data_IF_634371802959
#
_entry.id   IF_634371802959
#
_cell.length_a   1.000
_cell.length_b   1.000
_cell.length_c   1.000
_cell.angle_alpha   90.00
_cell.angle_beta   90.00
_cell.angle_gamma   90.00
#
_symmetry.space_group_name_H-M   'P 1'
#
loop_
_entity.id
_entity.type
_entity.pdbx_description
1 polymer ?
#
# COMPACT_ATOMS: atom_id res chain seq x y z
N UNK A 1 -19.35 11.07 -48.41
CA UNK A 1 -18.11 10.14 -47.99
C UNK A 1 -16.42 10.35 -47.59
N UNK A 2 -16.56 11.63 -46.58
CA UNK A 2 -15.14 12.40 -46.23
C UNK A 2 -14.97 12.46 -44.89
N UNK A 3 -16.08 12.30 -43.71
CA UNK A 3 -16.07 12.58 -42.56
C UNK A 3 -15.21 11.78 -42.19
N UNK A 4 -14.50 10.03 -42.46
CA UNK A 4 -13.83 9.44 -41.88
C UNK A 4 -12.44 10.14 -42.02
N UNK A 5 -11.92 10.69 -43.04
CA UNK A 5 -10.71 11.48 -43.02
C UNK A 5 -10.46 12.34 -42.60
N UNK A 6 -11.27 13.57 -41.95
CA UNK A 6 -10.87 14.60 -41.10
C UNK A 6 -10.86 14.05 -39.42
N UNK A 7 -11.55 13.01 -39.21
CA UNK A 7 -11.25 12.63 -37.97
C UNK A 7 -10.18 11.91 -37.56
N UNK A 8 -9.79 11.74 -38.10
CA UNK A 8 -8.28 10.76 -38.30
C UNK A 8 -7.02 11.47 -38.27
N UNK A 9 -7.01 12.43 -39.03
CA UNK A 9 -6.60 14.29 -38.75
C UNK A 9 -6.13 14.51 -37.61
N UNK A 10 -7.31 15.19 -37.11
CA UNK A 10 -7.52 15.07 -35.33
C UNK A 10 -6.94 14.40 -34.67
N UNK A 11 -7.31 13.35 -34.74
CA UNK A 11 -6.80 12.37 -33.72
C UNK A 11 -5.27 12.48 -34.02
N UNK A 12 -4.33 12.11 -35.13
CA UNK A 12 -3.29 11.92 -35.35
C UNK A 12 -2.40 13.32 -34.45
N UNK A 13 -2.60 14.41 -34.72
CA UNK A 13 -2.47 15.54 -34.25
C UNK A 13 -1.78 16.01 -32.75
N UNK A 14 -3.43 15.35 -32.43
CA UNK A 14 -3.70 15.08 -30.97
C UNK A 14 -3.12 14.68 -30.14
N UNK A 15 -2.62 13.03 -30.63
CA UNK A 15 -1.71 11.97 -30.26
C UNK A 15 -0.91 12.55 -30.53
N UNK A 16 -0.12 13.64 -31.11
CA UNK A 16 1.31 13.54 -31.45
C UNK A 16 1.55 15.17 -30.44
N UNK A 17 0.48 15.62 -29.78
CA UNK A 17 0.70 16.77 -28.58
C UNK A 17 0.76 16.03 -26.98
N UNK A 18 -0.17 14.92 -27.02
CA UNK A 18 0.06 13.88 -26.04
C UNK A 18 1.12 13.24 -25.55
N UNK A 19 2.17 13.12 -26.67
CA UNK A 19 3.24 12.31 -26.84
C UNK A 19 4.42 13.38 -26.19
N UNK A 20 4.02 14.15 -26.63
CA UNK A 20 5.12 15.65 -26.60
C UNK A 20 5.07 15.59 -25.09
N UNK A 21 3.91 15.63 -24.46
CA UNK A 21 3.54 15.35 -22.55
C UNK A 21 4.20 14.19 -22.15
N UNK A 22 4.24 13.26 -22.96
CA UNK A 22 4.54 12.03 -22.37
C UNK A 22 6.72 11.55 -22.33
N UNK A 23 6.43 12.59 -22.63
CA UNK A 23 8.65 12.48 -22.74
C UNK A 23 9.43 13.02 -21.58
N UNK A 24 8.68 11.99 -20.21
CA UNK A 24 9.57 12.28 -19.33
C UNK A 24 8.99 11.44 -17.85
N UNK A 25 9.57 10.45 -18.05
CA UNK A 25 9.21 9.19 -17.26
C UNK A 25 10.44 9.47 -16.08
N UNK A 26 10.42 9.16 -15.08
CA UNK A 26 11.92 9.47 -14.17
C UNK A 26 11.22 9.27 -12.61
N UNK A 27 10.00 9.94 -11.84
CA UNK A 27 10.04 9.98 -10.36
C UNK A 27 10.87 9.03 -9.65
N UNK A 28 11.99 8.92 -9.80
CA UNK A 28 13.31 8.99 -8.70
C UNK A 28 13.07 9.99 -7.88
N UNK A 29 13.14 10.52 -6.60
CA UNK A 29 13.77 11.76 -6.02
C UNK A 29 15.57 11.56 -6.31
N UNK A 30 15.72 12.07 -7.37
CA UNK A 30 17.39 11.92 -8.50
C UNK A 30 17.46 13.60 -7.81
N UNK A 31 18.39 13.83 -6.66
CA UNK A 31 18.71 14.81 -6.09
C UNK A 31 19.47 15.32 -7.28
N UNK A 32 19.13 15.98 -8.32
CA UNK A 32 19.86 16.34 -9.31
C UNK A 32 19.00 16.74 -10.45
N UNK A 33 17.90 16.61 -11.19
CA UNK A 33 17.17 17.47 -11.98
C UNK A 33 16.65 18.49 -11.54
N UNK A 34 16.42 19.54 -12.23
CA UNK A 34 16.62 21.04 -12.41
C UNK A 34 15.07 20.67 -12.19
N UNK A 35 14.75 21.73 -10.46
CA UNK A 35 13.73 21.71 -9.90
C UNK A 35 12.08 22.06 -11.08
N UNK A 36 12.31 22.82 -11.71
CA UNK A 36 11.03 23.23 -13.22
C UNK A 36 10.27 22.01 -13.50
N UNK A 37 10.98 20.54 -13.82
CA UNK A 37 10.34 19.56 -14.11
C UNK A 37 9.68 18.95 -13.11
N UNK A 38 9.77 18.89 -11.86
CA UNK A 38 9.05 18.32 -10.51
C UNK A 38 7.84 19.21 -10.41
N UNK A 39 8.10 20.79 -10.26
CA UNK A 39 6.90 21.89 -10.27
C UNK A 39 5.52 21.41 -11.20
N UNK A 40 6.27 20.82 -12.54
CA UNK A 40 5.30 20.75 -13.91
C UNK A 40 4.26 19.23 -13.53
N UNK A 41 4.55 18.51 -13.21
CA UNK A 41 4.20 17.32 -12.79
C UNK A 41 3.23 17.31 -11.23
N UNK A 42 3.59 18.42 -10.25
CA UNK A 42 3.07 18.76 -8.87
C UNK A 42 1.90 19.32 -9.15
N UNK A 43 1.57 19.88 -11.08
CA UNK A 43 0.84 21.34 -11.11
C UNK A 43 0.01 20.68 -12.22
N UNK A 44 -0.68 19.48 -11.39
CA UNK A 44 -1.28 18.81 -12.72
C UNK A 44 -3.06 19.33 -12.56
N UNK A 45 -2.94 20.58 -11.84
CA UNK A 45 -4.63 21.14 -11.41
C UNK A 45 -4.05 22.40 -12.81
N UNK A 46 -3.03 22.83 -12.96
CA UNK A 46 -2.42 23.42 -14.23
C UNK A 46 -2.71 23.06 -15.61
N UNK A 47 -1.80 21.69 -15.42
CA UNK A 47 -2.30 21.12 -17.01
C UNK A 47 -3.57 20.73 -16.92
N UNK A 48 -4.07 20.22 -16.28
CA UNK A 48 -5.94 19.93 -16.33
C UNK A 48 -6.87 21.28 -17.11
N UNK A 49 -6.43 22.52 -16.48
CA UNK A 49 -6.97 23.86 -16.92
C UNK A 49 -6.16 24.43 -18.48
N UNK A 50 -4.93 23.36 -18.57
CA UNK A 50 -4.81 24.13 -20.39
C UNK A 50 -5.17 22.97 -20.98
N UNK A 51 -5.10 22.02 -20.68
CA UNK A 51 -6.41 21.13 -21.44
C UNK A 51 -7.04 21.38 -22.00
N UNK A 52 -8.51 21.59 -20.63
CA UNK A 52 -9.82 21.88 -20.69
C UNK A 52 -9.47 23.44 -21.56
N UNK A 53 -8.86 24.60 -21.65
CA UNK A 53 -9.10 25.76 -21.91
C UNK A 53 -8.59 25.46 -23.50
N UNK A 54 -7.34 24.97 -23.97
CA UNK A 54 -6.34 24.28 -25.41
C UNK A 54 -8.27 23.65 -26.06
N UNK A 55 -9.00 22.82 -25.63
CA UNK A 55 -10.10 22.40 -26.46
C UNK A 55 -11.10 23.43 -26.36
N UNK A 56 -11.30 24.23 -25.83
CA UNK A 56 -12.40 25.51 -25.67
C UNK A 56 -11.90 26.16 -26.85
N UNK A 57 -10.66 26.65 -27.26
CA UNK A 57 -9.73 27.38 -28.28
C UNK A 57 -9.87 26.95 -29.21
N UNK A 58 -9.53 25.65 -29.19
CA UNK A 58 -9.82 24.52 -30.58
C UNK A 58 -11.31 24.55 -31.41
N UNK A 59 -12.28 24.03 -30.32
CA UNK A 59 -13.74 24.49 -30.57
C UNK A 59 -14.47 25.33 -30.92
N UNK A 60 -14.14 26.36 -30.46
CA UNK A 60 -14.22 28.14 -30.85
C UNK A 60 -13.41 28.65 -32.46
N UNK A 61 -12.03 28.02 -32.98
CA UNK A 61 -11.72 28.10 -33.74
C UNK A 61 -12.56 27.19 -34.93
N UNK A 62 -12.62 25.95 -34.58
CA UNK A 62 -13.92 25.26 -35.26
C UNK A 62 -15.17 26.17 -35.99
N UNK A 63 -15.39 26.77 -34.44
CA UNK A 63 -17.22 27.09 -35.49
C UNK A 63 -16.64 28.07 -35.85
N UNK A 64 -15.64 29.37 -35.66
CA UNK A 64 -15.46 30.36 -36.80
C UNK A 64 -15.25 29.74 -38.44
N UNK A 65 -14.52 28.79 -38.42
CA UNK A 65 -14.36 28.16 -39.83
C UNK A 65 -15.64 27.71 -40.18
N UNK A 66 -16.60 26.90 -39.36
CA UNK A 66 -18.03 26.75 -40.11
C UNK A 66 -19.19 27.87 -40.01
N UNK A 67 -18.71 29.04 -39.80
CA UNK A 67 -19.20 29.71 -39.96
C UNK A 67 -18.74 30.79 -41.34
N UNK A 68 -17.65 30.98 -41.50
CA UNK A 68 -16.38 31.44 -42.41
C UNK A 68 -16.68 30.62 -43.72
N UNK A 69 -17.12 29.30 -43.47
CA UNK A 69 -17.62 28.49 -45.03
C UNK A 69 -19.02 28.24 -44.94
N UNK A 70 -20.01 28.96 -44.36
CA UNK A 70 -21.50 28.49 -44.41
C UNK A 70 -21.66 27.01 -44.38
N UNK A 71 -20.98 26.01 -43.11
CA UNK A 71 -21.24 24.38 -43.15
C UNK A 71 -22.06 24.73 -41.94
N UNK A 72 -23.99 24.27 -42.35
CA UNK A 72 -24.28 24.31 -41.07
C UNK A 72 -24.21 23.14 -39.75
N UNK A 73 -23.74 21.89 -41.06
CA UNK A 73 -23.46 20.37 -40.05
C UNK A 73 -22.54 20.85 -38.94
N UNK A 74 -21.14 21.46 -39.62
CA UNK A 74 -20.32 21.69 -38.58
C UNK A 74 -20.53 22.66 -37.26
N UNK A 75 -21.52 24.20 -37.45
CA UNK A 75 -21.75 24.77 -36.48
C UNK A 75 -22.78 23.67 -35.67
N UNK A 76 -23.61 23.09 -36.29
CA UNK A 76 -24.15 21.96 -35.08
C UNK A 76 -23.07 21.01 -34.41
N UNK A 77 -22.18 20.62 -34.70
CA UNK A 77 -21.29 19.46 -34.51
C UNK A 77 -20.79 20.49 -33.12
N UNK A 78 -20.43 21.74 -33.48
CA UNK A 78 -19.70 22.39 -32.99
C UNK A 78 -20.26 22.84 -31.52
N UNK A 79 -21.42 23.68 -31.49
CA UNK A 79 -22.44 23.63 -30.42
C UNK A 79 -22.35 22.29 -29.71
N UNK A 80 -23.24 21.52 -30.03
CA UNK A 80 -22.99 20.31 -29.09
C UNK A 80 -21.41 20.15 -28.22
N UNK A 81 -21.05 20.52 -28.77
CA UNK A 81 -19.58 19.86 -28.47
C UNK A 81 -19.00 20.87 -27.62
N UNK A 82 -19.27 21.88 -27.67
CA UNK A 82 -19.17 23.17 -26.56
C UNK A 82 -19.76 22.85 -25.20
N UNK A 83 -21.03 22.44 -25.43
CA UNK A 83 -21.90 22.15 -24.22
C UNK A 83 -21.36 21.17 -23.77
N UNK A 84 -20.54 19.73 -24.23
CA UNK A 84 -20.10 19.12 -23.71
C UNK A 84 -18.85 19.44 -22.95
N UNK A 85 -17.67 20.44 -23.39
CA UNK A 85 -16.85 20.54 -23.05
C UNK A 85 -17.35 21.61 -22.06
N UNK A 86 -18.35 22.23 -21.58
CA UNK A 86 -18.64 22.99 -20.86
C UNK A 86 -19.00 21.99 -19.59
N UNK A 87 -19.73 21.17 -19.45
CA UNK A 87 -20.16 19.97 -18.62
C UNK A 87 -19.01 19.43 -17.91
N UNK A 88 -17.46 19.41 -18.86
CA UNK A 88 -16.19 18.66 -18.43
C UNK A 88 -15.87 19.19 -17.43
N UNK A 89 -15.73 20.89 -17.60
CA UNK A 89 -14.70 21.76 -16.70
C UNK A 89 -15.77 22.14 -15.61
N UNK A 90 -16.97 22.15 -15.37
CA UNK A 90 -17.63 22.08 -13.96
C UNK A 90 -17.37 21.18 -13.26
N UNK A 91 -17.40 19.83 -14.02
CA UNK A 91 -16.59 18.14 -13.00
C UNK A 91 -15.67 18.23 -12.89
N UNK A 92 -14.33 18.65 -13.71
CA UNK A 92 -13.00 19.27 -13.29
C UNK A 92 -12.54 20.04 -11.97
N UNK A 93 -13.80 21.17 -12.32
CA UNK A 93 -13.69 22.18 -10.74
C UNK A 93 -14.55 21.19 -9.77
N UNK A 94 -15.42 20.52 -10.07
CA UNK A 94 -15.98 19.88 -8.76
C UNK A 94 -15.18 18.89 -8.10
N UNK A 95 -14.73 18.46 -8.83
CA UNK A 95 -13.43 16.93 -8.33
C UNK A 95 -11.95 17.82 -7.79
N UNK A 96 -11.73 19.02 -8.11
CA UNK A 96 -10.41 20.06 -7.74
C UNK A 96 -10.76 20.23 -6.41
N UNK A 97 -12.34 20.32 -6.10
CA UNK A 97 -13.12 21.18 -4.89
C UNK A 97 -12.84 19.89 -3.90
N UNK A 98 -13.25 18.58 -4.31
CA UNK A 98 -14.05 17.29 -3.39
C UNK A 98 -12.40 16.95 -3.21
N UNK A 99 -11.08 17.51 -4.16
CA UNK A 99 -9.74 16.81 -3.45
C UNK A 99 -9.03 17.92 -2.55
N UNK A 100 -8.71 18.57 -2.54
CA UNK A 100 -8.88 19.82 -1.97
C UNK A 100 -9.35 19.70 -0.62
N UNK A 101 -11.07 19.51 -0.45
CA UNK A 101 -11.80 19.18 0.70
C UNK A 101 -11.22 18.18 1.25
N UNK A 102 -11.48 17.40 0.80
CA UNK A 102 -10.67 15.70 1.44
C UNK A 102 -9.49 15.85 2.06
N UNK A 103 -8.68 17.05 1.61
CA UNK A 103 -7.21 17.01 2.20
C UNK A 103 -7.56 17.81 3.13
N UNK A 104 -7.81 18.95 3.57
CA UNK A 104 -8.45 19.90 4.36
C UNK A 104 -9.08 19.49 5.41
N UNK A 105 -10.45 18.42 5.34
CA UNK A 105 -10.89 17.13 6.10
C UNK A 105 -9.69 16.21 6.92
N UNK A 106 -8.53 15.64 6.29
CA UNK A 106 -7.93 14.91 6.59
C UNK A 106 -6.85 15.41 7.58
N UNK A 107 -6.38 16.94 7.30
CA UNK A 107 -5.48 17.56 8.00
C UNK A 107 -6.50 17.63 9.46
N UNK A 108 -7.49 18.02 9.14
CA UNK A 108 -8.33 18.20 10.75
C UNK A 108 -8.22 17.00 11.13
N UNK A 109 -8.93 15.83 11.10
CA UNK A 109 -8.77 14.77 11.49
C UNK A 109 -7.31 14.04 12.22
N UNK A 110 -6.57 14.39 11.59
CA UNK A 110 -5.37 14.08 11.87
C UNK A 110 -4.30 14.80 12.60
N UNK A 111 -4.41 15.62 12.91
CA UNK A 111 -4.39 16.73 13.71
C UNK A 111 -2.29 17.08 13.67
N UNK A 112 -2.00 16.12 12.44
CA UNK A 112 -0.52 16.43 12.66
C UNK A 112 -0.23 17.42 10.97
N UNK A 113 -1.53 17.83 10.85
CA UNK A 113 -1.18 18.73 9.16
C UNK A 113 -0.35 17.92 7.87
N UNK A 114 -0.50 16.78 7.89
CA UNK A 114 -0.34 16.20 7.18
C UNK A 114 -1.37 15.69 5.62
N UNK A 115 -1.36 15.71 4.73
CA UNK A 115 -2.08 14.98 3.57
C UNK A 115 -2.53 14.10 4.02
N UNK A 116 -3.84 13.29 3.33
CA UNK A 116 -4.37 12.24 3.74
C UNK A 116 -3.55 10.83 3.57
N UNK A 117 -2.97 10.90 2.29
CA UNK A 117 -2.01 10.36 1.05
C UNK A 117 -0.98 10.06 1.61
N UNK A 118 -0.21 11.16 2.73
CA UNK A 118 0.79 11.41 3.09
C UNK A 118 0.89 10.50 4.31
N UNK A 119 0.46 10.38 5.00
CA UNK A 119 -0.40 9.88 6.63
C UNK A 119 -0.83 8.25 5.91
N UNK A 120 -0.88 8.04 5.30
CA UNK A 120 -2.01 6.45 4.77
C UNK A 120 -0.44 5.40 3.98
N UNK A 121 0.34 6.56 3.42
CA UNK A 121 1.95 6.22 2.95
C UNK A 121 2.69 5.61 4.32
N UNK A 122 2.85 6.80 5.18
CA UNK A 122 3.55 6.56 6.94
C UNK A 122 2.90 5.34 7.45
N UNK A 123 2.11 4.94 7.23
CA UNK A 123 0.79 3.93 8.16
C UNK A 123 1.54 2.98 7.75
N UNK A 124 1.06 3.05 6.07
CA UNK A 124 1.47 1.24 5.13
C UNK A 124 2.83 0.79 5.78
N UNK A 125 4.07 2.20 5.09
CA UNK A 125 5.24 1.43 5.73
C UNK A 125 5.60 1.13 7.10
N UNK A 126 5.06 1.69 7.57
CA UNK A 126 5.32 1.18 9.45
C UNK A 126 4.64 -0.05 10.23
N UNK A 127 3.61 -0.37 8.94
CA UNK A 127 3.20 -1.19 8.90
C UNK A 127 3.72 -2.47 8.29
N UNK A 128 4.14 -2.35 7.17
CA UNK A 128 4.66 -3.04 6.58
C UNK A 128 6.70 -3.85 7.69
N UNK A 129 6.90 -2.85 8.11
CA UNK A 129 8.31 -2.94 8.79
C UNK A 129 8.41 -4.04 10.43
N UNK A 130 6.49 -3.61 10.54
CA UNK A 130 6.38 -4.34 12.07
C UNK A 130 5.91 -5.14 11.94
N UNK A 131 5.18 -6.02 10.29
CA UNK A 131 5.14 -7.30 9.83
C UNK A 131 6.27 -7.95 9.81
N UNK A 132 7.23 -7.46 8.76
CA UNK A 132 8.26 -7.87 8.70
C UNK A 132 9.85 -8.14 9.56
N UNK A 133 9.32 -7.13 11.17
CA UNK A 133 10.44 -7.41 12.13
C UNK A 133 9.48 -8.40 12.96
N UNK A 134 8.32 -8.95 13.31
CA UNK A 134 7.44 -10.54 13.59
C UNK A 134 7.91 -11.71 12.49
N UNK A 135 8.15 -11.55 11.56
CA UNK A 135 8.59 -12.42 10.35
C UNK A 135 9.88 -13.19 10.99
N UNK A 136 10.72 -11.56 10.78
CA UNK A 136 11.77 -12.35 10.92
C UNK A 136 12.43 -12.92 12.97
N UNK A 137 11.66 -12.15 13.43
CA UNK A 137 11.17 -12.87 15.00
C UNK A 137 11.23 -14.02 14.56
N UNK A 138 10.42 -15.09 14.12
CA UNK A 138 9.52 -15.77 14.21
C UNK A 138 10.97 -16.98 13.41
N UNK A 139 11.20 -16.29 12.95
CA UNK A 139 11.93 -16.83 12.16
C UNK A 139 13.36 -17.12 12.79
N UNK A 140 14.28 -16.38 13.55
CA UNK A 140 15.25 -16.24 14.46
C UNK A 140 14.44 -17.59 15.42
N UNK A 141 13.16 -17.69 16.30
CA UNK A 141 13.14 -18.30 17.58
C UNK A 141 12.95 -19.63 16.87
N UNK A 142 12.26 -20.05 16.07
CA UNK A 142 11.75 -21.30 15.08
C UNK A 142 13.09 -21.90 14.98
N UNK A 143 14.21 -21.33 14.52
CA UNK A 143 15.61 -21.94 13.91
C UNK A 143 15.88 -23.29 15.47
N UNK A 144 16.18 -22.89 16.59
CA UNK A 144 16.25 -23.66 17.57
C UNK A 144 15.14 -25.02 17.41
N UNK A 145 14.36 -24.38 17.72
CA UNK A 145 13.51 -25.79 17.65
C UNK A 145 13.32 -26.29 16.51
N UNK A 146 13.73 -25.80 14.91
CA UNK A 146 13.95 -26.94 13.96
C UNK A 146 15.27 -27.95 13.99
N UNK A 147 16.24 -27.42 14.76
CA UNK A 147 17.25 -27.94 15.20
C UNK A 147 17.11 -29.04 16.08
N UNK A 148 16.14 -28.80 17.25
CA UNK A 148 15.14 -29.87 18.00
C UNK A 148 14.82 -30.75 17.31
N UNK A 149 13.90 -30.67 16.53
CA UNK A 149 13.16 -31.32 16.22
C UNK A 149 13.80 -32.45 14.97
N UNK A 150 14.43 -31.91 14.55
CA UNK A 150 15.86 -32.94 13.44
C UNK A 150 16.32 -33.36 14.51
N UNK A 151 16.53 -33.59 15.59
CA UNK A 151 17.33 -34.47 16.19
C UNK A 151 16.50 -35.88 16.45
N UNK A 152 17.79 -36.77 15.69
CA UNK A 152 16.93 -38.17 16.23
C UNK A 152 18.24 -38.87 16.63
N UNK A 153 17.85 -39.69 17.53
CA UNK A 153 18.81 -40.47 18.45
C UNK A 153 18.60 -41.76 17.51
N UNK A 154 19.06 -42.75 17.51
CA UNK A 154 19.30 -43.98 16.77
C UNK A 154 20.25 -44.48 17.60
N UNK A 155 19.26 -45.63 18.25
CA UNK A 155 20.17 -46.66 18.85
C UNK A 155 20.21 -47.92 18.53
N UNK A 156 21.25 -48.99 18.32
CA UNK A 156 21.21 -49.85 17.44
C UNK A 156 22.20 -50.87 17.83
N UNK A 157 21.27 -51.66 19.06
CA UNK A 157 21.77 -52.53 19.60
C UNK A 157 21.95 -53.72 18.51
N UNK A 158 23.11 -54.48 18.36
CA UNK A 158 23.12 -56.02 17.93
C UNK A 158 22.88 -55.55 16.19
N UNK A 159 22.76 -54.50 15.01
CA UNK A 159 21.77 -54.44 14.35
C UNK A 159 20.41 -54.06 14.25
N UNK A 160 19.96 -54.14 15.37
CA UNK A 160 18.32 -54.24 15.74
C UNK A 160 17.84 -52.93 15.90
N UNK A 161 18.10 -52.15 15.53
CA UNK A 161 17.65 -50.44 15.54
C UNK A 161 16.27 -49.73 16.02
N UNK A 162 15.84 -49.15 17.20
CA UNK A 162 15.26 -48.43 17.46
C UNK A 162 15.32 -46.91 16.87
N UNK A 163 14.56 -46.34 16.84
CA UNK A 163 14.68 -44.51 16.42
C UNK A 163 14.03 -43.93 17.30
N UNK A 164 14.17 -42.97 18.01
CA UNK A 164 14.10 -41.71 18.86
C UNK A 164 13.96 -40.65 18.58
N UNK A 165 12.67 -40.26 18.44
CA UNK A 165 12.53 -38.84 18.18
C UNK A 165 11.57 -38.15 19.05
N UNK A 166 13.05 -37.46 20.37
CA UNK A 166 12.22 -37.21 21.43
C UNK A 166 11.45 -35.74 20.91
N UNK A 167 11.56 -34.79 20.35
CA UNK A 167 10.55 -33.74 19.39
C UNK A 167 9.15 -33.93 18.82
N UNK A 168 9.18 -35.19 18.20
CA UNK A 168 8.23 -35.33 17.66
C UNK A 168 6.39 -34.69 18.53
N UNK A 169 6.57 -34.73 19.71
CA UNK A 169 5.50 -34.02 20.26
C UNK A 169 5.52 -32.08 19.97
N UNK A 170 6.45 -31.98 19.01
CA UNK A 170 6.20 -30.64 19.31
C UNK A 170 5.80 -30.91 17.34
N UNK A 171 5.52 -31.29 16.62
CA UNK A 171 5.52 -31.55 15.23
C UNK A 171 4.20 -30.56 15.00
N UNK A 172 2.94 -30.47 15.70
CA UNK A 172 1.75 -29.50 15.72
C UNK A 172 2.41 -27.86 15.86
N UNK A 173 3.11 -27.49 16.44
CA UNK A 173 3.69 -26.41 17.00
C UNK A 173 4.56 -26.38 15.43
N UNK A 174 5.09 -26.47 15.04
CA UNK A 174 6.26 -26.34 13.68
C UNK A 174 5.21 -26.25 12.73
N UNK A 175 4.23 -27.55 12.76
CA UNK A 175 3.57 -26.85 11.13
C UNK A 175 2.57 -25.72 11.53
N UNK A 176 2.18 -25.42 12.54
CA UNK A 176 1.64 -24.36 13.07
C UNK A 176 2.48 -22.75 12.50
N UNK A 177 3.50 -23.28 13.19
CA UNK A 177 4.37 -22.10 13.48
C UNK A 177 4.55 -21.91 11.64
N UNK A 178 5.48 -22.80 10.39
CA UNK A 178 5.45 -22.89 8.90
C UNK A 178 3.96 -22.35 8.66
N UNK A 179 2.62 -22.30 8.95
CA UNK A 179 1.40 -21.79 8.11
C UNK A 179 1.57 -20.43 9.07
N UNK A 180 2.18 -19.58 10.17
CA UNK A 180 2.23 -18.34 10.44
C UNK A 180 3.12 -17.72 9.28
N UNK A 181 4.73 -18.63 9.46
CA UNK A 181 5.37 -18.05 8.61
C UNK A 181 5.30 -17.46 7.38
N UNK A 182 4.55 -18.28 6.74
CA UNK A 182 3.89 -18.33 5.39
C UNK A 182 2.49 -16.94 4.77
N UNK A 183 2.24 -17.41 6.21
CA UNK A 183 1.02 -16.03 6.33
C UNK A 183 1.50 -14.79 6.34
N UNK A 184 2.52 -14.36 7.30
CA UNK A 184 3.20 -13.46 7.39
C UNK A 184 4.01 -12.64 6.20
N UNK A 185 4.33 -13.91 5.73
CA UNK A 185 5.30 -13.29 3.95
C UNK A 185 4.50 -13.07 3.09
N UNK A 186 3.43 -13.76 3.31
CA UNK A 186 2.27 -13.10 2.12
C UNK A 186 1.58 -11.74 2.59
N UNK A 187 1.33 -11.65 3.80
CA UNK A 187 1.00 -10.42 4.34
C UNK A 187 1.86 -9.17 4.41
N UNK A 188 3.04 -9.69 4.41
CA UNK A 188 4.35 -8.33 3.73
C UNK A 188 4.49 -7.93 2.75
N UNK A 189 4.08 -8.63 1.62
CA UNK A 189 4.14 -8.39 0.20
C UNK A 189 2.78 -7.54 0.01
N UNK A 190 1.75 -8.11 0.67
CA UNK A 190 0.29 -7.75 -0.05
C UNK A 190 0.69 -6.04 0.78
N UNK A 191 1.31 -5.75 2.18
CA UNK A 191 1.35 -4.66 2.50
C UNK A 191 1.76 -3.52 1.45
N UNK A 192 3.34 -3.84 1.42
CA UNK A 192 4.22 -3.52 0.74
C UNK A 192 3.54 -2.90 -0.74
N UNK A 193 3.11 -4.10 -1.48
CA UNK A 193 1.86 -3.84 -2.63
C UNK A 193 1.14 -2.82 -2.28
N UNK A 194 0.57 -2.37 -1.66
CA UNK A 194 -0.40 -1.32 -1.29
C UNK A 194 0.34 -0.37 -0.89
N UNK A 195 1.06 -0.01 -0.49
CA UNK A 195 2.95 1.18 -0.44
C UNK A 195 2.87 2.16 -1.68
N UNK A 196 3.04 0.07 -2.81
CA UNK A 196 3.46 1.25 -3.70
C UNK A 196 2.62 1.61 -4.80
N UNK A 197 1.90 1.25 -4.62
CA UNK A 197 0.46 1.59 -4.97
C UNK A 197 -0.67 2.71 -4.40
N UNK A 198 -0.20 3.12 -3.30
CA UNK A 198 -0.41 4.50 -2.99
C UNK A 198 0.58 5.54 -3.59
N UNK A 199 1.91 5.26 -3.30
CA UNK A 199 3.15 5.93 -4.26
C UNK A 199 2.45 6.29 -5.43
N UNK A 200 2.46 4.82 -6.71
CA UNK A 200 1.68 5.03 -7.57
C UNK A 200 0.61 5.96 -8.17
N UNK A 201 -0.48 5.85 -7.09
CA UNK A 201 -1.72 6.77 -6.79
C UNK A 201 -1.30 8.31 -7.19
N UNK A 202 -0.24 8.65 -6.22
CA UNK A 202 -0.10 10.01 -5.68
C UNK A 202 0.59 10.64 -6.74
N UNK A 203 1.47 9.77 -7.60
CA UNK A 203 2.22 10.47 -8.55
C UNK A 203 2.06 10.61 -10.12
N UNK A 204 1.05 9.21 -10.44
CA UNK A 204 0.67 8.88 -11.62
C UNK A 204 -0.38 9.04 -12.34
N UNK A 205 -1.52 8.63 -11.14
CA UNK A 205 -3.15 8.73 -11.29
C UNK A 205 -3.85 10.46 -11.37
N UNK A 206 -3.52 11.12 -10.24
CA UNK A 206 -3.84 12.55 -10.88
C UNK A 206 -3.01 13.37 -12.21
N UNK A 207 -1.88 12.91 -11.84
CA UNK A 207 -0.89 13.69 -13.11
C UNK A 207 -0.77 13.08 -14.46
N UNK A 208 -1.15 11.86 -14.89
CA UNK A 208 -1.03 11.21 -16.53
C UNK A 208 -2.91 11.19 -16.66
N UNK A 209 -3.43 10.55 -15.49
CA UNK A 209 -4.82 9.75 -15.87
C UNK A 209 -6.09 11.09 -16.15
N UNK A 210 -6.29 11.80 -15.12
CA UNK A 210 -6.94 13.31 -15.64
C UNK A 210 -6.77 14.14 -16.48
N UNK A 211 -5.66 14.39 -16.99
CA UNK A 211 -5.68 15.23 -18.15
C UNK A 211 -5.85 14.34 -19.52
N UNK A 212 -5.54 13.23 -19.10
CA UNK A 212 -5.70 12.14 -20.01
C UNK A 212 -7.39 11.72 -20.21
N UNK A 213 -7.66 11.82 -19.49
CA UNK A 213 -9.79 11.49 -19.27
C UNK A 213 -10.70 12.80 -19.66
N UNK A 214 -9.75 13.90 -19.43
CA UNK A 214 -10.50 14.92 -20.10
C UNK A 214 -10.31 15.20 -21.43
N UNK A 215 -8.71 14.95 -22.25
CA UNK A 215 -8.74 14.98 -23.34
C UNK A 215 -9.56 14.10 -24.21
N UNK A 216 -9.38 12.74 -23.20
CA UNK A 216 -10.35 11.64 -24.09
C UNK A 216 -11.79 12.07 -24.06
N UNK A 217 -12.45 12.42 -23.18
CA UNK A 217 -13.85 13.08 -23.31
C UNK A 217 -14.01 13.95 -24.23
N UNK A 218 -13.28 14.81 -25.03
CA UNK A 218 -13.46 15.69 -25.78
C UNK A 218 -13.93 14.96 -27.73
N UNK A 219 -13.74 13.51 -27.50
CA UNK A 219 -13.89 12.60 -28.61
C UNK A 219 -14.98 11.85 -27.98
N UNK A 220 -15.93 12.12 -28.95
CA UNK A 220 -17.39 11.57 -29.01
C UNK A 220 -17.41 10.19 -29.42
N UNK A 221 -16.35 9.34 -29.21
CA UNK A 221 -16.12 7.99 -29.36
C UNK A 221 -15.54 7.43 -28.25
N UNK A 222 -14.41 8.23 -27.57
CA UNK A 222 -13.44 7.84 -26.21
C UNK A 222 -14.33 8.75 -25.08
N UNK A 223 -15.42 9.08 -25.39
CA UNK A 223 -16.19 9.67 -24.22
C UNK A 223 -16.33 8.62 -22.83
N UNK A 224 -16.70 7.95 -23.22
CA UNK A 224 -17.16 6.68 -22.10
C UNK A 224 -15.51 6.80 -21.16
N UNK A 225 -14.68 6.04 -22.34
CA UNK A 225 -12.96 5.49 -21.39
C UNK A 225 -13.00 6.82 -20.82
N UNK A 226 -12.85 8.20 -21.30
CA UNK A 226 -12.84 9.40 -20.44
C UNK A 226 -13.08 9.47 -18.83
N UNK A 227 -14.48 9.42 -18.98
CA UNK A 227 -15.59 9.75 -17.63
C UNK A 227 -14.59 8.19 -17.13
N UNK A 228 -14.50 7.35 -16.91
CA UNK A 228 -13.52 5.91 -16.50
C UNK A 228 -12.53 6.33 -16.13
N UNK A 229 -11.75 7.11 -16.79
CA UNK A 229 -10.08 7.31 -16.32
C UNK A 229 -10.49 8.95 -15.44
N UNK A 230 -11.30 9.18 -15.43
CA UNK A 230 -11.24 10.54 -14.70
C UNK A 230 -12.19 9.93 -13.37
N UNK A 231 -12.88 8.95 -13.23
CA UNK A 231 -13.27 8.33 -12.07
C UNK A 231 -12.31 7.56 -11.43
N UNK A 232 -11.84 6.55 -11.60
CA UNK A 232 -10.70 6.10 -11.26
C UNK A 232 -9.40 6.45 -10.83
N UNK A 233 -9.09 7.75 -11.35
CA UNK A 233 -8.35 8.73 -10.85
C UNK A 233 -8.59 9.43 -9.87
N UNK A 234 -9.71 9.79 -9.65
CA UNK A 234 -10.50 10.52 -8.39
C UNK A 234 -10.51 9.07 -6.86
N UNK A 235 -10.95 7.98 -7.48
CA UNK A 235 -11.26 7.34 -6.78
C UNK A 235 -9.99 6.22 -5.76
N UNK A 236 -9.17 6.38 -6.27
CA UNK A 236 -7.49 6.14 -6.33
C UNK A 236 -7.12 6.68 -5.42
N UNK A 237 -7.43 8.45 -5.36
CA UNK A 237 -6.97 9.68 -4.60
C UNK A 237 -7.60 9.77 -3.44
N UNK A 238 -8.72 9.59 -3.56
CA UNK A 238 -9.61 9.85 -2.29
C UNK A 238 -9.83 8.56 -1.62
N UNK A 239 -10.64 7.34 -2.10
CA UNK A 239 -10.77 6.42 -1.61
C UNK A 239 -9.81 5.36 -0.99
N UNK A 240 -8.58 5.34 -1.90
CA UNK A 240 -7.51 4.04 -1.26
C UNK A 240 -7.01 5.09 0.07
N UNK A 241 -6.47 6.16 0.10
CA UNK A 241 -5.88 6.58 1.17
C UNK A 241 -7.08 7.01 2.42
N UNK A 242 -7.70 6.85 2.12
CA UNK A 242 -9.42 6.80 3.33
C UNK A 242 -9.54 5.52 4.17
N UNK A 243 -9.44 4.67 2.83
CA UNK A 243 -9.50 3.11 3.56
C UNK A 243 -8.53 2.74 4.20
N UNK A 244 -7.33 2.81 4.20
CA UNK A 244 -6.20 2.44 5.41
C UNK A 244 -6.10 3.57 6.37
N UNK A 245 -6.67 4.85 6.06
CA UNK A 245 -6.79 5.50 7.37
C UNK A 245 -7.52 4.64 7.84
N UNK A 246 -8.79 4.81 7.80
CA UNK A 246 -10.10 3.57 8.83
C UNK A 246 -9.20 2.47 8.86
N UNK A 247 -8.22 1.50 8.66
CA UNK A 247 -7.76 0.44 9.43
C UNK A 247 -6.67 1.18 10.61
N UNK A 248 -5.67 1.72 9.94
CA UNK A 248 -5.24 2.69 11.03
C UNK A 248 -5.82 3.28 12.31
N UNK A 249 -6.84 3.67 12.34
CA UNK A 249 -7.80 3.83 13.45
C UNK A 249 -8.13 2.40 14.52
N UNK A 250 -8.42 1.76 13.23
CA UNK A 250 -8.65 0.11 14.05
C UNK A 250 -7.39 -0.58 14.53
N UNK A 251 -6.11 -0.07 14.29
CA UNK A 251 -4.58 -0.73 14.23
C UNK A 251 -4.48 0.11 15.86
N UNK A 252 -4.82 1.25 15.53
CA UNK A 252 -4.40 2.08 16.95
C UNK A 252 -5.52 1.89 18.30
N UNK A 253 -6.41 1.78 17.78
CA UNK A 253 -8.01 0.65 19.00
C UNK A 253 -6.54 -0.40 19.88
N UNK A 254 -6.46 -0.80 18.73
CA UNK A 254 -5.61 -2.69 19.02
C UNK A 254 -4.64 -1.93 19.62
N UNK A 255 -3.56 -1.59 18.93
CA UNK A 255 -2.18 -1.58 19.56
C UNK A 255 -1.87 -0.15 20.32
N UNK A 256 -2.46 0.90 20.35
CA UNK A 256 -1.93 1.75 20.80
C UNK A 256 -1.37 2.61 19.53
N UNK A 257 -0.86 3.90 19.79
CA UNK A 257 0.23 4.93 18.46
C UNK A 257 1.40 4.49 18.02
N UNK A 258 1.48 3.09 18.25
CA UNK A 258 2.97 2.85 18.41
C UNK A 258 3.16 2.82 16.31
N UNK A 259 2.05 3.21 15.55
CA UNK A 259 2.48 3.26 14.17
C UNK A 259 2.55 5.15 13.89
N UNK A 260 2.73 5.95 14.43
CA UNK A 260 3.57 6.96 14.29
C UNK A 260 4.64 6.90 13.60
N UNK A 261 4.95 7.26 12.46
CA UNK A 261 6.22 7.16 11.75
C UNK A 261 6.78 8.09 12.38
N UNK A 262 7.78 8.71 13.37
CA UNK A 262 8.60 9.32 13.59
C UNK A 262 9.21 10.11 12.04
N UNK A 263 9.39 11.39 12.32
CA UNK A 263 10.11 11.78 10.82
C UNK A 263 11.33 11.14 11.48
N UNK A 264 12.33 10.34 10.89
CA UNK A 264 14.12 9.89 10.91
C UNK A 264 14.50 11.19 9.95
N UNK A 265 14.62 11.95 11.59
CA UNK A 265 15.77 13.16 11.26
C UNK A 265 16.87 12.53 10.13
N UNK A 266 16.69 13.16 9.20
CA UNK A 266 17.82 12.69 8.13
C UNK A 266 19.11 12.59 9.11
N UNK A 267 19.79 11.48 9.17
CA UNK A 267 21.15 11.21 9.69
C UNK A 267 21.83 11.25 8.70
N UNK A 268 22.94 11.89 8.40
CA UNK A 268 23.96 12.05 7.41
C UNK A 268 24.73 10.73 7.06
N UNK A 269 24.61 9.76 7.60
CA UNK A 269 25.36 8.77 7.48
C UNK A 269 24.62 7.40 7.20
N UNK A 270 25.06 7.29 5.87
CA UNK A 270 24.99 6.14 4.88
C UNK A 270 23.40 5.35 4.40
N UNK A 271 23.03 6.03 3.01
CA UNK A 271 21.53 6.00 2.66
C UNK A 271 20.87 4.33 2.51
N UNK A 272 22.08 3.02 2.50
CA UNK A 272 21.44 2.07 2.36
C UNK A 272 21.70 0.78 3.24
N UNK A 273 22.16 1.04 4.72
CA UNK A 273 22.86 0.41 5.35
C UNK A 273 21.87 1.08 6.80
N UNK A 274 22.35 2.26 7.13
CA UNK A 274 22.49 2.98 8.46
C UNK A 274 20.49 3.25 8.68
N UNK A 275 19.92 3.94 7.59
CA UNK A 275 18.67 3.61 7.61
C UNK A 275 17.88 2.81 7.82
N UNK A 276 18.05 1.52 7.26
CA UNK A 276 17.35 0.18 7.31
C UNK A 276 17.42 -0.20 9.08
N UNK A 277 18.72 -0.44 9.44
CA UNK A 277 19.72 -0.83 9.97
C UNK A 277 18.79 0.05 11.72
N UNK A 278 18.11 1.13 11.18
CA UNK A 278 18.44 2.15 12.44
C UNK A 278 16.56 2.46 12.27
N UNK A 279 15.90 1.60 11.44
CA UNK A 279 14.51 1.51 11.49
C UNK A 279 14.16 0.11 11.88
N UNK A 280 14.84 -0.65 11.85
CA UNK A 280 15.13 -1.93 12.65
C UNK A 280 15.77 -1.74 13.60
N UNK A 281 16.32 -1.65 14.10
CA UNK A 281 16.63 -1.36 15.61
C UNK A 281 16.10 0.10 16.32
N UNK A 282 15.62 0.74 15.72
CA UNK A 282 14.44 1.67 16.59
C UNK A 282 13.39 1.27 16.78
N UNK A 283 12.44 0.32 15.81
CA UNK A 283 11.64 -0.55 15.96
C UNK A 283 12.11 -1.50 16.91
N UNK A 284 13.02 -2.00 17.15
CA UNK A 284 13.44 -2.97 17.92
C UNK A 284 13.88 -2.56 19.48
N UNK A 285 14.82 -1.15 19.29
CA UNK A 285 14.76 -0.70 20.70
C UNK A 285 13.44 0.15 21.44
N UNK A 286 12.65 0.93 20.54
CA UNK A 286 11.28 1.12 20.99
C UNK A 286 10.17 0.13 21.56
N UNK A 287 10.45 -1.05 20.91
CA UNK A 287 9.16 -1.69 21.43
C UNK A 287 9.58 -2.84 21.96
N UNK A 288 11.29 -3.53 21.89
CA UNK A 288 11.87 -4.86 23.02
C UNK A 288 12.23 -3.67 24.24
N UNK A 289 13.61 -2.39 24.40
CA UNK A 289 13.69 -1.65 25.32
C UNK A 289 12.47 -1.26 26.03
N UNK A 290 11.96 -0.25 25.45
CA UNK A 290 10.83 0.41 25.80
C UNK A 290 9.79 -0.80 26.35
N UNK A 291 9.28 -1.58 25.94
CA UNK A 291 8.17 -2.50 26.70
C UNK A 291 8.93 -3.37 27.77
N UNK A 292 10.29 -3.46 27.57
CA UNK A 292 11.15 -4.54 28.63
C UNK A 292 11.16 -3.39 29.71
N UNK A 293 11.40 -1.99 29.62
CA UNK A 293 11.89 -0.92 30.58
C UNK A 293 10.80 -0.21 31.03
N UNK A 294 9.81 0.30 30.32
CA UNK A 294 9.06 1.21 30.42
C UNK A 294 7.58 0.57 31.22
N UNK A 295 7.01 -0.90 30.95
CA UNK A 295 6.44 -1.43 31.55
C UNK A 295 5.03 -1.34 31.15
N UNK A 296 4.61 -0.93 29.27
CA UNK A 296 3.63 -0.16 28.77
C UNK A 296 2.61 -0.73 29.57
N UNK A 297 1.84 -0.16 29.90
CA UNK A 297 0.44 -0.14 30.65
C UNK A 297 -0.68 -1.37 29.88
N UNK A 298 -0.34 -2.74 29.94
CA UNK A 298 -1.50 -3.59 29.53
C UNK A 298 -1.41 -3.50 28.30
N UNK A 299 -0.47 -3.17 26.94
CA UNK A 299 -0.75 -3.61 25.75
C UNK A 299 -0.22 -4.82 25.07
N UNK A 300 -0.26 -5.22 24.09
CA UNK A 300 0.42 -6.76 23.45
C UNK A 300 1.68 -6.50 23.70
N UNK A 301 2.39 -5.54 23.00
CA UNK A 301 3.63 -5.41 23.11
C UNK A 301 4.82 -5.86 24.25
N UNK A 302 4.03 -5.19 25.16
CA UNK A 302 4.40 -5.63 27.00
C UNK A 302 4.53 -7.30 26.89
N UNK A 303 4.30 -8.18 26.56
CA UNK A 303 3.83 -9.75 26.50
C UNK A 303 5.17 -10.03 25.76
N UNK A 304 5.32 -9.74 24.65
CA UNK A 304 6.32 -10.07 23.54
C UNK A 304 7.93 -9.25 24.55
N UNK A 305 8.16 -8.73 24.95
CA UNK A 305 9.68 -7.89 25.54
C UNK A 305 9.76 -9.17 26.03
N UNK A 306 8.78 -9.13 27.29
CA UNK A 306 9.11 -9.56 28.40
C UNK A 306 9.76 -11.55 28.23
N UNK A 307 8.57 -11.74 27.35
CA UNK A 307 8.78 -13.44 27.32
C UNK A 307 10.16 -14.05 26.04
N UNK A 308 10.07 -12.48 25.33
CA UNK A 308 11.51 -13.04 24.20
C UNK A 308 12.65 -13.13 25.45
N UNK A 309 12.93 -12.19 26.22
CA UNK A 309 14.32 -11.69 27.07
C UNK A 309 13.64 -13.66 27.90
N UNK A 310 12.93 -13.96 28.44
CA UNK A 310 12.88 -15.21 29.02
C UNK A 310 13.47 -16.28 28.02
N UNK A 311 12.49 -16.48 26.86
CA UNK A 311 12.87 -17.37 25.79
C UNK A 311 15.02 -17.31 25.62
N UNK A 312 15.18 -16.25 25.36
CA UNK A 312 16.35 -16.02 24.98
C UNK A 312 17.77 -16.29 26.75
N UNK A 313 17.15 -16.23 27.97
CA UNK A 313 17.65 -16.83 28.91
C UNK A 313 17.49 -18.22 28.85
N UNK A 314 16.42 -18.60 28.66
CA UNK A 314 16.67 -20.45 28.89
C UNK A 314 17.11 -21.00 27.59
N UNK A 315 17.53 -20.03 26.43
CA UNK A 315 18.49 -20.44 25.51
C UNK A 315 20.17 -20.58 25.72
N UNK A 316 20.06 -19.03 26.35
CA UNK A 316 21.85 -18.77 27.11
C UNK A 316 22.20 -19.97 27.87
N UNK A 317 21.04 -20.58 28.87
CA UNK A 317 21.20 -21.53 30.03
C UNK A 317 21.42 -22.53 29.96
N UNK A 318 20.82 -23.24 28.61
CA UNK A 318 20.36 -24.70 27.52
C UNK A 318 21.72 -24.83 26.96
N UNK A 319 22.13 -23.70 26.03
CA UNK A 319 23.43 -24.05 25.57
C UNK A 319 25.14 -23.55 26.00
N UNK A 320 25.03 -23.01 26.81
CA UNK A 320 25.92 -21.77 27.43
C UNK A 320 26.83 -22.32 28.85
N UNK A 321 27.02 -23.46 29.64
CA UNK A 321 27.46 -23.50 30.47
C UNK A 321 27.30 -24.92 31.58
N UNK A 322 26.59 -25.95 31.22
CA UNK A 322 25.78 -27.20 32.22
C UNK A 322 26.24 -28.56 31.28
N UNK A 323 27.74 -28.77 30.97
CA UNK A 323 27.98 -30.19 30.49
C UNK A 323 27.68 -31.28 31.30
N UNK A 324 26.73 -31.30 32.29
CA UNK A 324 26.21 -32.25 33.58
C UNK A 324 25.32 -33.15 32.91
N UNK A 325 25.43 -34.39 32.73
CA UNK A 325 24.58 -35.63 31.69
C UNK A 325 22.96 -35.59 32.68
N UNK A 326 23.07 -34.88 33.84
CA UNK A 326 21.47 -35.61 34.51
C UNK A 326 20.11 -34.14 34.59
N UNK A 327 20.75 -33.18 34.11
CA UNK A 327 19.95 -31.49 34.21
C UNK A 327 18.94 -31.66 32.99
N UNK A 328 19.18 -32.60 31.64
CA UNK A 328 18.22 -32.12 30.33
C UNK A 328 17.35 -32.31 30.53
N UNK A 329 16.80 -33.44 31.05
CA UNK A 329 15.39 -33.62 31.27
C UNK A 329 14.35 -33.12 31.93
N UNK A 330 14.69 -32.44 33.16
CA UNK A 330 13.84 -31.62 33.74
C UNK A 330 13.61 -30.11 33.51
N UNK A 331 14.87 -29.56 32.84
CA UNK A 331 14.79 -28.24 32.10
C UNK A 331 14.08 -28.07 30.66
N UNK A 332 13.71 -29.48 30.20
CA UNK A 332 13.02 -30.13 29.10
C UNK A 332 11.67 -29.53 29.18
N UNK A 333 11.12 -30.00 30.61
CA UNK A 333 9.45 -29.88 30.80
C UNK A 333 9.06 -28.23 30.83
N UNK A 334 10.02 -27.89 31.85
CA UNK A 334 9.45 -26.17 32.28
C UNK A 334 9.66 -25.38 30.57
N UNK A 335 10.63 -25.90 29.88
CA UNK A 335 11.33 -25.27 29.13
C UNK A 335 10.18 -24.76 28.18
N UNK A 336 9.64 -26.29 27.20
CA UNK A 336 8.89 -26.87 26.57
C UNK A 336 7.22 -26.46 26.82
N UNK A 337 6.90 -26.18 28.08
CA UNK A 337 5.97 -25.61 28.39
C UNK A 337 6.03 -24.05 28.44
N UNK A 338 6.85 -23.18 29.07
CA UNK A 338 6.89 -22.43 28.44
C UNK A 338 6.74 -21.36 27.02
N UNK A 339 8.02 -22.61 26.32
CA UNK A 339 7.46 -22.69 24.65
C UNK A 339 6.26 -22.71 24.40
N UNK A 340 5.65 -23.69 24.68
CA UNK A 340 4.37 -24.22 24.63
C UNK A 340 3.28 -23.09 24.90
N UNK A 341 3.42 -22.10 26.10
CA UNK A 341 2.64 -21.29 26.45
C UNK A 341 2.91 -19.37 25.02
N UNK A 342 4.18 -19.65 24.88
CA UNK A 342 4.37 -18.45 23.79
C UNK A 342 3.57 -18.50 22.91
N UNK A 343 3.92 -20.05 22.07
CA UNK A 343 3.22 -20.27 20.91
C UNK A 343 1.76 -20.33 20.72
N UNK A 344 0.89 -20.14 21.74
CA UNK A 344 -0.55 -19.79 21.93
C UNK A 344 -0.82 -18.82 21.72
N UNK A 345 0.33 -17.82 22.87
CA UNK A 345 0.31 -16.28 23.08
C UNK A 345 0.55 -15.53 22.00
N UNK A 346 1.12 -16.12 20.92
CA UNK A 346 1.69 -15.75 19.19
C UNK A 346 1.04 -16.33 18.36
N UNK A 347 0.19 -17.26 18.51
CA UNK A 347 -1.06 -17.94 17.38
C UNK A 347 -2.13 -16.78 17.41
N UNK A 348 -2.70 -16.58 18.99
CA UNK A 348 -3.54 -15.05 19.12
C UNK A 348 -3.12 -13.84 18.12
N UNK A 349 -2.14 -13.68 18.13
CA UNK A 349 -1.12 -11.93 17.66
C UNK A 349 -1.12 -12.22 16.12
N UNK A 350 -0.19 -13.65 15.57
CA UNK A 350 -0.49 -13.51 13.97
C UNK A 350 -1.47 -13.48 13.64
N UNK A 351 -2.67 -14.60 14.05
CA UNK A 351 -4.65 -14.65 14.09
C UNK A 351 -4.73 -12.80 13.38
N UNK A 352 -4.36 -11.86 14.60
CA UNK A 352 -4.58 -10.48 14.55
C UNK A 352 -3.76 -9.58 13.55
N UNK A 353 -2.71 -10.08 13.42
CA UNK A 353 -1.88 -9.17 12.48
C UNK A 353 -2.16 -9.54 10.73
N UNK A 354 -2.19 -11.05 10.73
CA UNK A 354 -2.20 -11.73 9.18
C UNK A 354 -3.95 -11.28 8.90
N UNK A 355 -4.77 -11.83 9.41
CA UNK A 355 -6.39 -11.99 9.36
C UNK A 355 -7.16 -10.61 9.33
N UNK A 356 -7.03 -9.66 10.40
CA UNK A 356 -7.19 -8.11 10.19
C UNK A 356 -6.12 -7.07 9.26
N UNK A 357 -5.62 -7.06 9.60
CA UNK A 357 -4.30 -6.02 9.59
C UNK A 357 -3.69 -6.60 8.15
N UNK A 358 -3.73 -7.58 7.83
CA UNK A 358 -2.90 -8.35 6.68
C UNK A 358 -3.78 -8.51 5.41
N UNK A 359 -4.28 -9.45 5.59
CA UNK A 359 -5.49 -9.28 4.23
C UNK A 359 -7.21 -9.19 4.55
N UNK A 360 -7.52 -9.44 5.55
CA UNK A 360 -8.82 -8.74 5.56
C UNK A 360 -8.83 -7.00 4.92
N UNK A 361 -8.42 -6.49 5.95
CA UNK A 361 -8.09 -5.35 5.98
C UNK A 361 -7.82 -4.55 4.33
N UNK A 362 -6.69 -5.05 3.77
CA UNK A 362 -6.14 -5.05 2.41
C UNK A 362 -7.52 -5.38 1.23
N UNK A 363 -7.97 -6.20 1.47
CA UNK A 363 -9.44 -6.79 0.68
C UNK A 363 -10.07 -6.11 0.61
N UNK A 364 -10.92 -5.70 2.23
CA UNK A 364 -11.85 -4.16 2.34
C UNK A 364 -11.09 -2.96 2.16
N UNK A 365 -10.03 -2.72 1.94
CA UNK A 365 -9.82 -1.19 1.29
C UNK A 365 -10.16 -1.60 -0.39
N UNK A 366 -9.35 -2.54 -0.90
CA UNK A 366 -9.84 -2.67 -2.26
C UNK A 366 -11.16 -2.52 -3.03
N UNK A 367 -11.94 -3.32 -1.89
CA UNK A 367 -13.25 -3.40 -2.29
C UNK A 367 -13.82 -2.33 -2.41
N UNK A 368 -13.55 -1.15 -0.91
CA UNK A 368 -14.27 0.06 -0.97
C UNK A 368 -13.81 1.01 -2.01
N UNK A 369 -12.21 0.82 -2.49
CA UNK A 369 -11.52 1.61 -3.75
C UNK A 369 -12.36 1.59 -5.14
N UNK A 370 -12.58 0.53 -5.57
CA UNK A 370 -13.44 -0.07 -6.74
C UNK A 370 -14.57 0.20 -6.29
N UNK A 371 -15.56 -0.02 -4.95
CA UNK A 371 -17.04 0.20 -5.67
C UNK A 371 -17.26 1.65 -5.63
N UNK A 372 -16.45 2.67 -5.41
CA UNK A 372 -16.15 3.89 -5.58
C UNK A 372 -15.93 4.17 -6.60
N UNK A 373 -14.99 3.92 -7.55
CA UNK A 373 -14.42 3.86 -8.27
C UNK A 373 -15.55 3.82 -9.52
N UNK A 374 -16.37 2.34 -9.45
CA UNK A 374 -17.51 2.54 -10.20
C UNK A 374 -18.40 3.45 -9.75
N UNK A 375 -19.14 3.41 -8.63
CA UNK A 375 -20.38 4.17 -8.52
C UNK A 375 -20.01 5.87 -8.83
N UNK A 376 -19.03 6.08 -8.61
CA UNK A 376 -17.97 7.62 -9.32
C UNK A 376 -18.20 7.70 -10.91
N UNK A 377 -17.66 6.60 -11.98
CA UNK A 377 -18.03 5.90 -13.04
C UNK A 377 -19.40 6.22 -13.99
N UNK A 378 -20.45 5.68 -13.24
CA UNK A 378 -21.64 5.79 -13.33
C UNK A 378 -22.39 7.24 -13.00
N UNK A 379 -21.81 8.18 -12.48
CA UNK A 379 -21.99 9.41 -12.32
C UNK A 379 -21.91 10.11 -13.17
N UNK A 380 -20.16 9.69 -14.12
CA UNK A 380 -19.54 10.26 -14.38
C UNK A 380 -20.51 10.23 -16.12
N UNK A 381 -21.15 9.32 -16.52
CA UNK A 381 -22.18 8.80 -17.24
C UNK A 381 -21.33 7.41 -18.24
N UNK A 382 -20.05 7.12 -17.60
CA UNK A 382 -19.53 5.69 -18.09
C UNK A 382 -19.83 4.67 -17.22
N UNK A 383 -20.92 3.59 -17.92
CA UNK A 383 -21.23 2.74 -17.93
C UNK A 383 -20.01 1.77 -18.18
N UNK A 384 -18.78 1.91 -17.25
CA UNK A 384 -17.73 0.47 -17.46
C UNK A 384 -17.78 -0.70 -16.94
N UNK A 385 -17.65 -1.55 -17.62
CA UNK A 385 -17.99 -3.05 -16.94
C UNK A 385 -16.48 -3.23 -16.52
N UNK A 386 -16.59 -3.08 -15.29
CA UNK A 386 -15.45 -3.37 -13.99
C UNK A 386 -15.72 -4.67 -13.62
N UNK A 387 -16.90 -5.10 -13.76
CA UNK A 387 -16.73 -6.70 -13.51
C UNK A 387 -15.58 -7.66 -14.13
N UNK A 388 -14.84 -7.42 -15.22
CA UNK A 388 -14.14 -8.26 -15.63
C UNK A 388 -12.97 -8.11 -15.20
N UNK A 389 -12.37 -6.46 -14.67
CA UNK A 389 -11.65 -6.35 -13.27
C UNK A 389 -11.71 -7.61 -12.84
N UNK A 390 -12.75 -7.34 -11.69
CA UNK A 390 -13.24 -7.68 -10.54
C UNK A 390 -13.08 -9.24 -10.43
N UNK A 391 -12.78 -9.98 -11.59
CA UNK A 391 -13.04 -11.65 -11.84
C UNK A 391 -11.27 -11.75 -11.51
N UNK A 392 -10.77 -10.63 -12.21
CA UNK A 392 -9.25 -11.51 -11.71
C UNK A 392 -8.25 -10.74 -11.07
N UNK A 393 -9.27 -10.17 -9.88
CA UNK A 393 -8.58 -10.28 -8.46
C UNK A 393 -9.49 -11.16 -7.65
#
# INVERSE_FOLDING_TARGET
MQKGKLGKLAVLLLALVVLSGCLGFGTGSISGLPSAQQAVLQNWITITFITVFGMFMAVGLLYTVGTGFGIPSLQAWCKNELFQLSATAIMVFMLVFAITGADQISKSFTGTGQSAMERAQDYMLCQSQFIWGTYNYLLVTSAPMSILYSSTIHIRPLRMGFSLQPAKFLQPVMDNLGIAINMLTSATWASRLVYYLLLFAQDTMLAIFLPLGVLLRAFPVTRSIGGALIAMAAAFYIALPGAVLINAMIYQEHYGAACIAQPVAPTLITPFVGGRIQALAGGWTHYALGALVEGTGGKAAAIFGKMGTLTYILMAISFGGLSGAAIPWLLSGVLVGALTALMLAWAREVIFIVVILGFGGLVVDYMITFTFARELSRVLGSDVNLSALMKIL
#
